data_IF_752563506247
#
_entry.id   IF_752563506247
#
_cell.length_a   1.000
_cell.length_b   1.000
_cell.length_c   1.000
_cell.angle_alpha   90.00
_cell.angle_beta   90.00
_cell.angle_gamma   90.00
#
_symmetry.space_group_name_H-M   'P 1'
#
loop_
_entity.id
_entity.type
_entity.pdbx_description
1 polymer ?
#
# COMPACT_ATOMS: atom_id res chain seq x y z
N UNK A 1 69.84 -14.08 -11.68
CA UNK A 1 70.32 -13.01 -10.76
C UNK A 1 68.83 -12.33 -10.62
N UNK A 2 68.02 -12.97 -9.70
CA UNK A 2 66.49 -12.25 -9.61
C UNK A 2 66.79 -11.14 -8.05
N UNK A 3 66.44 -10.27 -8.80
CA UNK A 3 66.15 -9.00 -8.12
C UNK A 3 65.68 -8.74 -7.32
N UNK A 4 65.95 -9.05 -5.77
CA UNK A 4 64.68 -8.88 -4.37
C UNK A 4 64.07 -7.95 -4.21
N UNK A 5 63.22 -8.06 -4.98
CA UNK A 5 62.36 -6.85 -4.66
C UNK A 5 61.82 -6.03 -3.38
N UNK A 6 62.34 -4.43 -3.12
CA UNK A 6 62.39 -4.09 -1.78
C UNK A 6 60.74 -4.23 -0.80
N UNK A 7 61.11 -4.06 -0.10
CA UNK A 7 59.66 -4.30 0.63
C UNK A 7 58.88 -2.16 -0.29
N UNK A 8 59.76 -1.85 -0.06
CA UNK A 8 58.95 -0.68 -0.89
C UNK A 8 58.18 -0.37 -1.88
N UNK A 9 58.45 -1.20 -2.98
CA UNK A 9 58.25 -1.53 -4.44
C UNK A 9 56.81 -1.94 -4.22
N UNK A 10 56.47 -3.67 -3.71
CA UNK A 10 55.57 -4.01 -2.50
C UNK A 10 54.13 -3.18 -2.46
N UNK A 11 54.56 -2.11 -1.57
CA UNK A 11 53.58 -1.17 -0.89
C UNK A 11 53.05 -0.01 -2.29
N UNK A 12 53.89 0.53 -3.07
CA UNK A 12 53.36 0.96 -4.50
C UNK A 12 53.08 0.41 -5.09
N UNK A 13 53.37 -0.86 -5.58
CA UNK A 13 52.66 -1.62 -6.55
C UNK A 13 51.22 -2.05 -6.29
N UNK A 14 51.08 -1.92 -5.14
CA UNK A 14 49.58 -2.47 -4.26
C UNK A 14 48.74 -1.42 -3.80
N UNK A 15 49.20 -0.05 -3.57
CA UNK A 15 48.61 1.66 -3.54
C UNK A 15 48.06 1.74 -4.93
N UNK A 16 48.97 1.02 -5.96
CA UNK A 16 48.50 1.59 -7.26
C UNK A 16 47.66 0.71 -8.14
N UNK A 17 47.62 -0.54 -7.82
CA UNK A 17 45.95 -1.49 -7.86
C UNK A 17 45.11 -1.36 -6.84
N UNK A 18 45.09 -0.77 -5.96
CA UNK A 18 44.32 -0.42 -5.26
C UNK A 18 43.46 0.68 -5.73
N UNK A 19 44.18 1.61 -5.78
CA UNK A 19 43.70 3.02 -6.58
C UNK A 19 42.48 2.62 -7.88
N UNK A 20 43.41 1.73 -8.95
CA UNK A 20 42.55 1.15 -9.84
C UNK A 20 41.11 0.64 -9.31
N UNK A 21 41.19 -0.27 -8.37
CA UNK A 21 40.80 -1.12 -8.07
C UNK A 21 39.41 -0.37 -7.56
N UNK A 22 39.69 0.59 -6.92
CA UNK A 22 38.61 1.91 -6.27
C UNK A 22 38.52 2.66 -7.79
N UNK A 23 38.63 3.00 -8.39
CA UNK A 23 38.06 3.66 -9.77
C UNK A 23 37.12 2.71 -10.27
N UNK A 24 37.43 1.60 -10.73
CA UNK A 24 36.64 0.35 -11.19
C UNK A 24 35.49 0.20 -10.12
N UNK A 25 35.45 0.21 -8.97
CA UNK A 25 34.19 0.10 -8.47
C UNK A 25 33.31 1.02 -8.54
N UNK A 26 33.80 2.37 -8.63
CA UNK A 26 33.40 3.83 -9.20
C UNK A 26 32.45 3.28 -10.67
N UNK A 27 33.19 2.90 -11.23
CA UNK A 27 32.60 2.63 -12.73
C UNK A 27 31.25 1.46 -12.34
N UNK A 28 31.33 0.42 -11.60
CA UNK A 28 30.20 -0.32 -11.05
C UNK A 28 29.02 0.42 -10.57
N UNK A 29 29.76 1.51 -9.60
CA UNK A 29 28.52 1.66 -9.08
C UNK A 29 27.64 2.70 -9.96
N UNK A 30 28.05 3.32 -10.77
CA UNK A 30 27.39 3.63 -12.06
C UNK A 30 26.28 2.66 -12.79
N UNK A 31 27.04 1.70 -13.25
CA UNK A 31 26.27 0.70 -13.73
C UNK A 31 25.05 0.27 -12.86
N UNK A 32 25.38 -0.15 -11.77
CA UNK A 32 24.19 -0.49 -10.51
C UNK A 32 23.43 0.66 -11.24
N UNK A 33 23.44 2.06 -10.81
CA UNK A 33 22.56 3.33 -10.44
C UNK A 33 21.78 3.33 -11.62
N UNK A 34 22.26 2.56 -12.95
CA UNK A 34 21.67 2.74 -14.41
C UNK A 34 21.17 1.01 -14.27
N UNK A 35 20.94 0.37 -13.46
CA UNK A 35 20.46 -0.49 -13.44
C UNK A 35 20.94 -1.98 -14.49
N UNK A 36 22.21 -1.49 -15.30
CA UNK A 36 22.88 -2.41 -15.93
C UNK A 36 23.15 -3.78 -15.07
N UNK A 37 23.54 -3.98 -14.26
CA UNK A 37 23.88 -4.92 -13.66
C UNK A 37 23.31 -4.95 -11.78
N UNK A 38 22.96 -5.82 -11.51
CA UNK A 38 22.28 -6.05 -10.23
C UNK A 38 22.68 -6.49 -9.05
N UNK A 39 22.29 -6.35 -7.85
CA UNK A 39 22.46 -6.38 -6.43
C UNK A 39 23.13 -7.54 -6.53
N UNK A 40 23.47 -8.48 -6.45
CA UNK A 40 24.39 -9.45 -5.95
C UNK A 40 25.52 -9.17 -6.96
N UNK A 41 25.83 -8.66 -7.82
CA UNK A 41 27.36 -8.32 -9.00
C UNK A 41 27.84 -7.14 -7.73
N UNK A 42 27.04 -6.18 -7.63
CA UNK A 42 27.98 -5.03 -6.83
C UNK A 42 28.64 -5.61 -5.57
N UNK A 43 27.43 -6.64 -4.95
CA UNK A 43 27.78 -6.70 -3.49
C UNK A 43 28.97 -7.30 -3.48
N UNK A 44 29.08 -7.99 -4.45
CA UNK A 44 30.37 -8.91 -4.97
C UNK A 44 31.81 -7.92 -5.34
N UNK A 45 31.66 -7.12 -6.06
CA UNK A 45 32.64 -6.42 -6.66
C UNK A 45 32.69 -5.35 -5.18
N UNK A 46 32.15 -4.74 -4.49
CA UNK A 46 32.13 -4.10 -2.96
C UNK A 46 33.27 -5.21 -1.93
N UNK A 47 32.99 -6.61 -1.87
CA UNK A 47 33.71 -7.24 -0.98
C UNK A 47 34.63 -7.32 -1.63
N UNK A 48 34.98 -7.78 -2.83
CA UNK A 48 36.83 -8.15 -3.62
C UNK A 48 37.26 -6.42 -3.43
N UNK A 49 36.91 -5.23 -3.23
CA UNK A 49 37.53 -4.37 -3.07
C UNK A 49 38.19 -3.80 -1.70
N UNK A 50 37.09 -4.06 -0.70
CA UNK A 50 37.26 -3.83 0.77
C UNK A 50 38.25 -5.12 1.71
N UNK A 51 37.56 -6.05 1.20
CA UNK A 51 38.53 -7.34 1.83
C UNK A 51 39.82 -7.38 1.60
N UNK A 52 40.56 -7.57 0.28
CA UNK A 52 42.12 -7.08 -0.18
C UNK A 52 42.62 -5.80 0.50
N UNK A 53 41.82 -4.71 0.52
CA UNK A 53 42.34 -3.42 1.13
C UNK A 53 42.63 -3.65 2.23
N UNK A 54 41.81 -4.21 3.04
CA UNK A 54 41.57 -4.19 4.87
C UNK A 54 42.86 -4.95 4.89
N UNK A 55 42.77 -6.59 4.54
CA UNK A 55 43.53 -7.31 5.18
C UNK A 55 45.27 -7.46 4.86
N UNK A 56 45.87 -6.64 3.12
CA UNK A 56 46.73 -6.08 2.96
C UNK A 56 47.49 -5.02 3.72
N UNK A 57 46.52 -3.83 4.71
CA UNK A 57 47.23 -2.56 5.55
C UNK A 57 47.34 -3.24 6.13
N UNK A 58 46.40 -4.44 7.02
CA UNK A 58 46.67 -4.99 8.68
C UNK A 58 48.26 -5.39 8.56
N UNK A 59 48.17 -5.80 7.53
CA UNK A 59 49.53 -7.05 6.85
C UNK A 59 50.65 -5.75 7.17
N UNK A 60 50.67 -4.74 6.66
CA UNK A 60 51.99 -4.45 5.76
C UNK A 60 51.98 -2.59 6.66
N UNK A 61 50.89 -2.46 7.14
CA UNK A 61 50.69 -0.77 7.43
C UNK A 61 52.34 -0.60 8.40
N UNK A 62 52.65 -1.30 9.21
CA UNK A 62 54.42 -0.95 10.12
C UNK A 62 55.49 -0.60 8.87
N UNK A 63 55.17 -0.96 7.80
CA UNK A 63 56.34 -0.75 6.37
C UNK A 63 55.60 0.26 5.73
N UNK A 64 54.78 0.80 5.74
CA UNK A 64 54.67 2.33 5.18
C UNK A 64 54.59 3.40 5.84
N UNK A 65 55.13 4.06 4.37
CA UNK A 65 55.89 5.43 4.81
C UNK A 65 54.32 6.83 5.21
N UNK A 66 54.73 7.97 5.90
CA UNK A 66 53.63 8.57 6.44
C UNK A 66 52.64 9.08 5.49
N UNK A 67 53.07 9.01 4.21
CA UNK A 67 52.31 9.48 3.21
C UNK A 67 52.19 8.27 2.38
N UNK A 68 52.25 7.31 2.26
CA UNK A 68 51.81 6.28 1.84
C UNK A 68 50.40 5.78 2.84
N UNK A 69 50.68 5.73 4.13
CA UNK A 69 49.56 5.30 4.60
C UNK A 69 48.47 6.46 4.25
N UNK A 70 48.57 7.83 4.10
CA UNK A 70 48.25 8.30 3.68
C UNK A 70 46.88 8.48 2.42
N UNK A 71 47.65 7.67 1.53
CA UNK A 71 47.48 7.46 0.35
C UNK A 71 46.16 6.60 0.34
N UNK A 72 46.49 5.69 1.13
CA UNK A 72 45.58 4.51 1.39
C UNK A 72 44.41 4.67 2.27
N UNK A 73 44.52 6.21 3.56
CA UNK A 73 43.02 6.36 3.80
C UNK A 73 42.58 7.16 2.92
N UNK A 74 43.04 7.67 1.96
CA UNK A 74 42.06 8.65 0.98
C UNK A 74 41.28 7.39 0.50
N UNK A 75 41.84 6.85 -0.49
CA UNK A 75 41.48 5.90 -1.01
C UNK A 75 39.81 4.62 -0.41
N UNK A 76 40.79 4.48 1.33
CA UNK A 76 39.91 3.74 1.64
C UNK A 76 38.39 4.86 2.23
N UNK A 77 38.46 6.03 2.40
CA UNK A 77 37.20 6.78 2.87
C UNK A 77 36.80 6.90 1.22
N UNK A 78 37.35 7.28 0.22
CA UNK A 78 36.27 6.92 -0.86
C UNK A 78 35.61 6.40 -1.16
N UNK A 79 36.00 5.22 -1.07
CA UNK A 79 35.11 3.65 -1.12
C UNK A 79 34.17 3.08 0.00
N UNK A 80 34.36 4.06 1.27
CA UNK A 80 33.15 4.01 1.77
C UNK A 80 32.36 5.07 1.51
N UNK A 81 32.87 5.85 1.49
CA UNK A 81 31.53 7.35 0.63
C UNK A 81 30.72 6.56 -0.16
N UNK A 82 31.77 5.65 -1.49
CA UNK A 82 30.85 5.28 -2.40
C UNK A 82 30.05 3.92 -2.00
N UNK A 83 30.64 3.65 -1.28
CA UNK A 83 29.44 1.94 -0.57
C UNK A 83 28.25 2.81 0.06
N UNK A 84 28.59 3.82 1.00
CA UNK A 84 27.32 4.03 1.74
C UNK A 84 26.41 5.14 0.75
N UNK A 85 26.81 5.53 -0.18
CA UNK A 85 25.94 6.45 -1.18
C UNK A 85 24.98 5.03 -1.68
N UNK A 86 25.96 3.95 -2.16
CA UNK A 86 25.01 2.91 -3.33
C UNK A 86 24.00 2.12 -1.92
N UNK A 87 24.68 1.97 -0.53
CA UNK A 87 23.50 1.91 0.64
C UNK A 87 22.33 2.23 0.80
N UNK A 88 22.42 3.91 0.70
CA UNK A 88 21.54 4.90 0.90
C UNK A 88 20.72 4.90 -0.03
N UNK A 89 20.83 4.63 -1.26
CA UNK A 89 20.38 4.81 -2.59
C UNK A 89 18.94 3.41 -2.07
N UNK A 90 19.55 2.05 -2.04
CA UNK A 90 18.95 1.01 -2.17
C UNK A 90 18.38 1.01 -0.85
N UNK A 91 18.47 1.72 -0.29
CA UNK A 91 17.44 1.87 1.02
C UNK A 91 16.04 3.10 0.83
N UNK A 92 16.47 3.78 -0.21
CA UNK A 92 15.07 4.67 -0.54
C UNK A 92 14.90 4.10 -1.84
N UNK A 93 15.36 3.06 -2.50
CA UNK A 93 14.99 1.95 -3.26
C UNK A 93 13.75 1.13 -2.17
N UNK A 94 14.08 0.67 -1.68
CA UNK A 94 13.28 -0.61 -1.23
C UNK A 94 12.60 0.28 0.04
N UNK A 95 12.16 1.14 0.03
CA UNK A 95 11.03 2.25 1.26
C UNK A 95 10.36 2.65 -0.41
N UNK A 96 10.18 3.18 -1.19
CA UNK A 96 9.30 2.86 -2.49
C UNK A 96 9.07 1.34 -2.82
N UNK A 97 9.43 0.34 -2.49
CA UNK A 97 8.90 -0.94 -2.70
C UNK A 97 8.09 -1.73 -1.88
N UNK A 98 8.25 -0.97 -0.33
CA UNK A 98 7.69 -1.25 0.74
C UNK A 98 5.94 -0.28 0.34
N UNK A 99 6.47 0.98 0.21
CA UNK A 99 4.88 1.72 -0.08
C UNK A 99 4.01 1.17 -1.37
N UNK A 100 4.73 0.70 -2.55
CA UNK A 100 3.98 0.10 -3.69
C UNK A 100 3.50 -1.01 -3.23
N UNK A 101 3.94 -2.23 -2.28
CA UNK A 101 3.53 -3.00 -1.97
C UNK A 101 2.37 -3.30 -0.77
N UNK A 102 2.53 -2.18 -0.39
CA UNK A 102 1.49 -1.69 0.76
C UNK A 102 -0.05 -1.14 0.30
N UNK A 103 0.30 -0.43 -0.91
CA UNK A 103 -0.78 -0.07 -1.67
C UNK A 103 -1.40 -0.70 -2.56
N UNK A 104 -0.89 -1.91 -2.88
CA UNK A 104 -1.53 -3.13 -3.65
C UNK A 104 -1.72 -4.38 -2.46
N UNK A 105 -1.62 -4.75 -1.21
CA UNK A 105 -1.56 -5.43 -0.12
C UNK A 105 -1.18 -6.43 -0.43
N UNK A 106 0.18 -6.56 -0.85
CA UNK A 106 1.16 -7.20 -0.74
C UNK A 106 2.00 -7.41 0.24
N UNK A 107 1.37 -7.50 1.74
CA UNK A 107 1.67 -6.96 2.77
C UNK A 107 3.27 -8.30 3.10
N UNK A 108 3.35 -9.00 2.30
CA UNK A 108 4.21 -10.30 2.72
C UNK A 108 5.80 -9.19 2.41
N UNK A 109 5.70 -8.89 0.96
CA UNK A 109 6.77 -8.19 0.54
C UNK A 109 7.52 -7.17 1.12
N UNK A 110 6.43 -5.95 1.96
CA UNK A 110 6.78 -5.15 3.20
C UNK A 110 7.97 -5.57 4.11
N UNK A 111 7.57 -7.07 4.67
CA UNK A 111 8.22 -7.67 5.58
C UNK A 111 9.57 -8.25 5.25
N UNK A 112 9.72 -8.33 4.28
CA UNK A 112 10.83 -9.09 3.60
C UNK A 112 11.67 -7.91 3.27
N UNK A 113 11.27 -6.81 2.49
CA UNK A 113 12.02 -5.04 2.63
C UNK A 113 12.75 -4.57 3.34
N UNK A 114 11.36 -4.87 4.90
CA UNK A 114 12.42 -4.35 5.52
C UNK A 114 13.67 -5.26 6.34
N UNK A 115 13.25 -6.26 6.60
CA UNK A 115 14.73 -6.78 6.56
C UNK A 115 15.68 -6.84 5.34
N UNK A 116 15.69 -6.27 4.34
CA UNK A 116 16.36 -5.71 3.77
C UNK A 116 17.11 -5.12 3.87
N UNK A 117 16.53 -4.31 3.91
CA UNK A 117 16.81 -2.00 4.71
C UNK A 117 18.14 -2.50 5.69
N UNK A 118 17.32 -3.37 6.77
CA UNK A 118 18.66 -4.04 8.33
C UNK A 118 19.92 -4.49 8.01
N UNK A 119 19.90 -4.89 6.81
CA UNK A 119 20.87 -5.82 6.28
C UNK A 119 21.65 -4.66 5.58
N UNK A 120 21.31 -3.85 5.27
CA UNK A 120 21.69 -2.99 4.27
C UNK A 120 22.66 -1.86 5.00
N UNK A 121 22.06 -1.00 6.42
CA UNK A 121 21.96 -0.68 7.42
C UNK A 121 23.40 -0.91 8.01
N UNK A 122 23.42 -2.02 8.24
CA UNK A 122 24.52 -3.24 9.50
C UNK A 122 25.61 -3.39 7.91
N UNK A 123 25.53 -3.50 6.61
CA UNK A 123 26.76 -3.25 5.64
C UNK A 123 27.46 -1.48 5.46
N UNK A 124 26.46 -0.65 5.85
CA UNK A 124 26.92 0.33 5.32
C UNK A 124 28.23 0.86 6.31
N UNK A 125 27.29 0.72 7.70
CA UNK A 125 27.55 1.50 9.58
C UNK A 125 28.19 0.37 9.77
N UNK A 126 29.36 -0.24 9.64
CA UNK A 126 30.01 -1.50 10.27
C UNK A 126 31.18 -1.08 10.92
N UNK A 127 31.70 0.39 10.81
CA UNK A 127 32.98 0.75 11.53
C UNK A 127 32.46 1.43 13.05
N UNK A 128 33.42 0.81 13.97
CA UNK A 128 32.94 1.89 15.72
C UNK A 128 32.97 3.29 15.41
N UNK A 129 33.15 4.11 14.75
CA UNK A 129 33.00 5.56 14.15
C UNK A 129 31.77 5.76 13.86
N UNK A 130 31.17 4.88 13.40
CA UNK A 130 29.77 5.02 12.88
C UNK A 130 28.59 4.40 13.35
N UNK A 131 28.96 3.73 14.54
CA UNK A 131 27.77 2.71 15.05
C UNK A 131 26.85 3.84 15.65
N UNK A 132 27.09 5.16 16.49
CA UNK A 132 26.09 6.18 16.30
C UNK A 132 24.87 6.13 15.76
N UNK A 133 25.70 6.49 14.58
CA UNK A 133 24.87 6.66 13.24
C UNK A 133 24.07 5.49 12.40
N UNK A 134 24.37 4.26 12.52
CA UNK A 134 23.99 2.78 12.59
C UNK A 134 22.79 2.83 13.71
N UNK A 135 23.12 3.06 14.77
CA UNK A 135 21.88 2.66 15.61
C UNK A 135 21.05 3.76 15.91
N UNK A 136 20.93 4.55 15.17
CA UNK A 136 20.32 6.09 15.21
C UNK A 136 19.28 5.62 13.67
N UNK A 137 19.71 5.16 12.59
CA UNK A 137 19.20 4.70 11.34
C UNK A 137 18.15 3.61 11.75
N UNK A 138 18.86 2.58 12.33
CA UNK A 138 18.14 1.26 12.98
C UNK A 138 17.00 1.64 13.74
N UNK A 139 16.82 2.33 15.09
CA UNK A 139 15.69 3.27 15.71
C UNK A 139 14.86 3.59 14.85
N UNK A 140 15.26 4.44 14.03
CA UNK A 140 14.07 5.48 12.88
C UNK A 140 13.13 4.12 11.77
N UNK A 141 14.28 2.97 10.94
CA UNK A 141 13.24 2.31 10.67
C UNK A 141 12.78 1.25 11.73
N UNK A 142 13.15 0.73 12.63
CA UNK A 142 12.19 -0.04 13.60
C UNK A 142 10.94 1.02 13.98
N UNK A 143 11.12 2.31 14.80
CA UNK A 143 9.67 2.98 14.83
C UNK A 143 8.59 2.98 13.17
N UNK A 144 9.22 3.08 12.15
CA UNK A 144 8.96 3.04 10.71
C UNK A 144 8.22 1.74 10.62
N UNK A 145 8.78 0.93 10.64
CA UNK A 145 8.02 -0.64 10.93
C UNK A 145 7.15 -1.03 11.99
N UNK A 146 7.09 -0.74 12.93
CA UNK A 146 5.87 -0.52 14.04
C UNK A 146 4.69 -0.16 13.54
N UNK A 147 5.10 1.09 13.53
CA UNK A 147 3.56 1.98 12.68
C UNK A 147 3.41 0.77 11.78
N UNK A 148 4.05 0.60 10.47
CA UNK A 148 3.45 -0.15 9.38
C UNK A 148 3.23 -1.52 9.74
N UNK A 149 3.54 -1.93 10.38
CA UNK A 149 3.10 -3.72 11.15
C UNK A 149 1.82 -3.55 11.41
N UNK A 150 1.29 -2.78 12.49
CA UNK A 150 -0.24 -1.98 13.31
C UNK A 150 -1.06 -1.42 12.08
N UNK A 151 -0.70 -0.83 11.22
CA UNK A 151 -1.58 -0.77 9.86
C UNK A 151 -1.94 -1.71 9.14
N UNK A 152 -1.15 -2.52 8.94
CA UNK A 152 -0.97 -3.61 7.70
C UNK A 152 -2.53 -4.55 8.86
N UNK A 153 -2.16 -4.45 9.85
CA UNK A 153 -3.15 -5.46 11.02
C UNK A 153 -4.15 -5.08 10.65
N UNK A 154 -4.91 -3.71 10.77
CA UNK A 154 -6.00 -2.94 10.40
C UNK A 154 -6.58 -3.45 8.65
N UNK A 155 -5.50 -2.66 8.28
CA UNK A 155 -5.68 -3.23 6.43
C UNK A 155 -6.23 -4.77 6.27
N UNK A 156 -5.67 -5.33 6.73
CA UNK A 156 -5.84 -6.67 6.68
C UNK A 156 -7.03 -7.35 7.32
N UNK A 157 -7.38 -6.85 8.10
CA UNK A 157 -8.73 -7.11 8.94
C UNK A 157 -9.85 -6.23 7.99
N UNK A 158 -9.49 -5.08 7.55
CA UNK A 158 -11.00 -4.42 6.74
C UNK A 158 -10.46 -5.04 5.39
N UNK A 159 -9.98 -5.90 4.73
CA UNK A 159 -10.28 -6.24 3.61
C UNK A 159 -10.18 -7.98 3.87
N UNK A 160 -9.98 -8.40 4.78
CA UNK A 160 -10.80 -9.86 5.10
C UNK A 160 -12.64 -9.76 5.41
N UNK A 161 -12.85 -9.00 6.17
CA UNK A 161 -14.94 -8.55 6.51
C UNK A 161 -15.19 -7.50 5.07
N UNK A 162 -14.19 -7.19 3.84
CA UNK A 162 -15.02 -6.07 3.12
C UNK A 162 -16.15 -7.07 2.59
N UNK A 163 -15.90 -7.93 1.76
CA UNK A 163 -16.78 -9.10 1.06
C UNK A 163 -17.71 -9.82 1.67
N UNK A 164 -18.42 -9.78 2.69
CA UNK A 164 -18.66 -11.07 3.05
C UNK A 164 -19.77 -11.54 2.60
N UNK A 165 -19.97 -13.09 2.43
CA UNK A 165 -20.35 -13.77 1.98
C UNK A 165 -22.49 -13.49 1.79
N UNK A 166 -22.60 -13.30 3.35
CA UNK A 166 -24.02 -12.83 3.97
C UNK A 166 -23.64 -11.52 4.60
N UNK A 167 -25.11 -10.76 5.21
CA UNK A 167 -25.17 -10.01 6.10
C UNK A 167 -25.26 -10.08 7.27
N UNK A 168 -23.54 -9.92 8.08
CA UNK A 168 -23.79 -10.37 9.49
C UNK A 168 -23.73 -8.89 10.06
N UNK A 169 -24.72 -8.25 10.97
CA UNK A 169 -24.43 -6.53 11.37
C UNK A 169 -23.04 -6.63 12.53
N UNK A 170 -22.96 -7.78 13.13
CA UNK A 170 -21.74 -7.76 13.91
C UNK A 170 -20.40 -7.44 13.15
N UNK A 171 -20.28 -8.77 12.26
CA UNK A 171 -18.89 -8.30 11.34
C UNK A 171 -19.01 -6.83 10.81
N UNK A 172 -20.23 -6.16 9.95
CA UNK A 172 -20.26 -5.04 9.81
C UNK A 172 -20.17 -3.83 10.69
N UNK A 173 -19.94 -4.62 12.27
CA UNK A 173 -19.54 -3.12 13.58
C UNK A 173 -18.67 -3.50 13.00
N UNK A 174 -17.74 -4.80 13.35
CA UNK A 174 -16.27 -4.99 13.09
C UNK A 174 -15.48 -4.35 12.34
N UNK A 175 -16.05 -4.27 11.00
CA UNK A 175 -15.54 -3.54 9.54
C UNK A 175 -15.66 -2.13 10.25
N UNK A 176 -16.49 -1.14 10.76
CA UNK A 176 -16.63 -0.44 11.04
C UNK A 176 -15.81 0.38 12.18
N UNK A 177 -15.26 -0.83 13.35
CA UNK A 177 -14.77 -0.23 14.03
C UNK A 177 -13.24 -0.28 13.61
N UNK A 178 -13.02 -1.25 12.11
CA UNK A 178 -11.20 -1.44 11.62
C UNK A 178 -11.42 -0.15 11.11
N UNK A 179 -12.41 0.72 10.47
CA UNK A 179 -11.88 1.79 9.96
C UNK A 179 -11.76 3.16 11.38
N UNK A 180 -12.90 2.77 11.82
CA UNK A 180 -12.39 3.91 12.64
C UNK A 180 -10.84 4.29 13.60
N UNK A 181 -10.45 2.27 13.77
CA UNK A 181 -9.13 2.72 14.02
C UNK A 181 -8.05 2.84 13.12
N UNK A 182 -8.41 2.79 12.19
CA UNK A 182 -7.65 3.40 10.99
C UNK A 182 -7.46 4.76 10.86
N UNK A 183 -8.73 5.41 11.01
CA UNK A 183 -8.60 6.98 10.89
C UNK A 183 -8.14 7.82 12.68
N UNK A 184 -8.43 6.92 14.12
CA UNK A 184 -7.86 6.91 14.76
C UNK A 184 -5.93 7.18 14.70
N UNK A 185 -5.46 6.40 14.25
CA UNK A 185 -4.25 6.03 13.54
C UNK A 185 -3.23 7.35 12.86
N UNK A 186 -4.19 7.67 11.86
CA UNK A 186 -3.72 8.53 11.25
C UNK A 186 -4.05 10.11 11.36
N UNK A 187 -5.21 10.40 12.12
CA UNK A 187 -5.81 11.57 12.46
C UNK A 187 -4.41 12.55 12.68
N UNK A 188 -3.59 12.02 13.39
CA UNK A 188 -1.94 12.51 14.38
C UNK A 188 -0.91 12.39 13.37
N UNK A 189 -1.11 11.85 12.27
CA UNK A 189 0.33 11.41 11.78
C UNK A 189 0.43 12.12 10.51
N UNK A 190 1.96 13.18 10.81
CA UNK A 190 1.77 13.75 9.21
C UNK A 190 1.79 13.10 8.18
N UNK A 191 1.50 13.59 6.83
CA UNK A 191 1.48 13.28 5.86
C UNK A 191 2.57 12.51 5.38
N UNK A 192 2.97 11.38 5.77
CA UNK A 192 4.43 10.37 5.51
C UNK A 192 3.90 9.66 4.04
N UNK A 193 5.36 9.53 3.38
CA UNK A 193 4.61 8.37 2.63
C UNK A 193 4.19 7.07 2.78
N UNK A 194 4.39 6.39 4.14
CA UNK A 194 3.21 5.44 4.55
C UNK A 194 2.14 6.11 4.40
N UNK A 195 1.98 6.80 5.17
CA UNK A 195 0.34 7.04 5.13
C UNK A 195 -0.36 7.28 3.57
N UNK A 196 0.01 7.82 2.67
CA UNK A 196 -0.06 7.55 1.32
C UNK A 196 -0.42 6.28 0.31
N UNK A 197 0.87 5.76 1.45
CA UNK A 197 0.47 3.98 0.59
C UNK A 197 -0.70 3.34 1.13
N UNK A 198 -0.64 3.58 2.56
CA UNK A 198 -1.91 3.06 3.22
C UNK A 198 -3.49 4.14 2.93
N UNK A 199 -3.60 5.16 2.81
CA UNK A 199 -4.46 5.56 1.87
C UNK A 199 -5.27 5.11 0.90
N UNK A 200 -4.25 4.92 -0.44
CA UNK A 200 -4.27 4.19 -1.77
C UNK A 200 -4.75 3.03 -1.61
N UNK A 201 -4.23 2.14 -0.65
CA UNK A 201 -4.40 0.13 0.17
C UNK A 201 -5.92 0.96 0.58
N UNK A 202 -6.77 1.46 1.18
CA UNK A 202 -8.05 1.91 1.39
C UNK A 202 -8.56 2.37 0.27
N UNK A 203 -8.68 3.35 -0.49
CA UNK A 203 -9.53 3.35 -1.69
C UNK A 203 -9.35 2.63 -2.93
N UNK A 204 -8.06 1.30 -2.78
CA UNK A 204 -8.30 0.40 -3.62
C UNK A 204 -9.54 -0.33 -3.21
N UNK A 205 -9.68 -0.81 -1.81
CA UNK A 205 -10.38 -1.22 -1.84
C UNK A 205 -11.67 -1.37 -1.32
N UNK A 206 -12.05 0.19 -1.38
CA UNK A 206 -13.14 0.80 -1.81
C UNK A 206 -13.62 0.79 -3.24
N UNK A 207 -12.53 0.60 -4.47
CA UNK A 207 -12.78 0.49 -5.60
C UNK A 207 -13.44 -1.41 -5.75
N UNK A 208 -12.45 -2.56 -5.17
CA UNK A 208 -12.85 -3.19 -5.55
C UNK A 208 -14.13 -3.99 -4.72
N UNK A 209 -14.92 -3.19 -3.71
CA UNK A 209 -16.09 -2.95 -3.11
C UNK A 209 -16.87 -2.63 -4.17
N UNK A 210 -16.91 -1.50 -4.17
CA UNK A 210 -17.98 -0.98 -5.04
C UNK A 210 -18.14 -1.80 -6.60
N UNK A 211 -17.39 -1.62 -7.19
CA UNK A 211 -17.39 -3.39 -8.64
C UNK A 211 -17.56 -4.33 -8.18
N UNK A 212 -17.31 -5.00 -6.76
CA UNK A 212 -17.92 -5.96 -6.10
C UNK A 212 -19.84 -6.04 -5.87
N UNK A 213 -19.90 -4.71 -5.70
CA UNK A 213 -21.48 -4.68 -5.74
C UNK A 213 -22.09 -4.45 -6.71
N UNK A 214 -21.72 -3.67 -7.92
CA UNK A 214 -22.10 -2.98 -9.12
C UNK A 214 -22.45 -4.40 -9.87
N UNK A 215 -21.57 -5.47 -9.78
CA UNK A 215 -21.52 -6.77 -10.36
C UNK A 215 -22.95 -7.46 -9.26
N UNK A 216 -23.94 -7.28 -8.90
CA UNK A 216 -25.04 -7.46 -8.22
C UNK A 216 -24.80 -8.38 -7.49
N UNK A 217 -23.97 -8.65 -6.51
CA UNK A 217 -23.34 -9.22 -5.17
C UNK A 217 -23.57 -9.01 -4.17
N UNK A 218 -24.77 -8.78 -4.18
CA UNK A 218 -25.41 -7.75 -2.91
C UNK A 218 -25.35 -8.70 -1.26
N UNK A 219 -24.37 -8.54 -0.29
CA UNK A 219 -24.69 -8.99 0.96
C UNK A 219 -25.36 -8.95 1.79
N UNK A 220 -26.87 -9.15 1.45
CA UNK A 220 -28.31 -8.73 1.60
C UNK A 220 -29.28 -7.69 0.76
N UNK A 221 -29.53 -6.69 1.13
CA UNK A 221 -29.99 -5.81 0.29
C UNK A 221 -29.26 -4.69 -0.64
N UNK A 222 -29.48 -4.34 -1.59
CA UNK A 222 -28.76 -3.01 -2.04
C UNK A 222 -28.90 -1.98 -1.68
N UNK A 223 -29.92 -1.35 -0.09
CA UNK A 223 -29.98 -0.26 0.57
C UNK A 223 -28.92 -0.51 1.53
N UNK A 224 -29.26 -1.84 2.18
CA UNK A 224 -28.21 -1.97 3.07
C UNK A 224 -26.43 -1.81 3.08
N UNK A 225 -26.58 -2.42 1.37
CA UNK A 225 -25.27 -2.16 1.56
C UNK A 225 -24.78 -0.96 0.64
N UNK A 226 -25.60 0.03 0.13
CA UNK A 226 -25.38 1.48 -0.01
C UNK A 226 -25.06 2.14 1.45
N UNK A 227 -26.31 1.65 2.46
CA UNK A 227 -25.83 2.60 3.52
C UNK A 227 -24.49 2.47 4.38
N UNK A 228 -23.81 0.70 4.45
CA UNK A 228 -22.82 0.62 5.10
C UNK A 228 -21.50 1.26 4.32
N UNK A 229 -21.78 2.01 3.12
CA UNK A 229 -21.01 2.13 2.18
C UNK A 229 -20.22 3.40 2.25
N UNK A 230 -21.61 4.28 2.82
CA UNK A 230 -21.64 5.61 3.41
C UNK A 230 -21.42 5.77 4.76
N UNK A 231 -21.87 4.85 5.21
CA UNK A 231 -21.23 4.70 7.03
C UNK A 231 -19.37 4.87 6.70
N UNK A 232 -19.09 4.25 6.27
CA UNK A 232 -17.77 3.87 5.85
C UNK A 232 -17.18 4.96 5.56
N UNK A 233 -17.94 5.61 4.43
CA UNK A 233 -17.23 6.70 4.17
C UNK A 233 -17.05 8.53 4.85
N UNK A 234 -18.10 7.64 5.52
CA UNK A 234 -17.99 8.84 6.70
C UNK A 234 -17.45 9.14 7.72
N UNK A 235 -16.31 8.11 7.87
CA UNK A 235 -15.45 7.72 9.15
C UNK A 235 -14.26 8.03 7.83
N UNK A 236 -13.70 7.88 6.92
CA UNK A 236 -12.99 8.35 6.37
C UNK A 236 -12.89 9.68 6.05
N UNK A 237 -13.59 10.71 5.92
CA UNK A 237 -13.68 11.98 5.70
C UNK A 237 -12.67 13.15 6.94
N UNK A 238 -12.18 12.19 8.19
CA UNK A 238 -11.48 12.90 8.97
C UNK A 238 -10.20 12.83 8.40
N UNK A 239 -9.73 11.67 7.51
CA UNK A 239 -8.41 11.47 7.72
C UNK A 239 -7.32 11.28 6.21
N UNK A 240 -8.82 11.42 4.90
CA UNK A 240 -8.35 11.58 3.64
C UNK A 240 -8.08 12.80 3.01
N UNK A 241 -7.61 13.28 1.76
CA UNK A 241 -7.81 14.27 1.16
C UNK A 241 -9.32 14.97 0.53
N UNK A 242 -9.22 15.66 0.22
CA UNK A 242 -10.77 15.76 -0.49
C UNK A 242 -10.58 15.37 -2.06
N UNK A 243 -9.57 15.35 -2.59
CA UNK A 243 -9.59 14.76 -4.04
C UNK A 243 -10.38 12.90 -3.79
N UNK A 244 -9.93 12.13 -2.98
CA UNK A 244 -9.70 10.95 -2.21
C UNK A 244 -11.39 10.60 -1.99
N UNK A 245 -11.60 11.94 -0.80
CA UNK A 245 -13.39 12.05 -0.30
C UNK A 245 -14.23 11.86 -2.16
N UNK A 246 -14.04 12.78 -2.62
CA UNK A 246 -14.57 13.40 -3.87
C UNK A 246 -14.66 11.78 -4.85
N UNK A 247 -13.42 10.72 -4.75
CA UNK A 247 -13.87 9.68 -5.03
C UNK A 247 -14.51 8.63 -4.78
N UNK A 248 -14.70 8.75 -3.15
CA UNK A 248 -14.88 7.50 -2.30
C UNK A 248 -16.64 8.01 -2.91
N UNK A 249 -16.80 9.39 -2.76
CA UNK A 249 -18.21 9.77 -2.64
C UNK A 249 -18.76 8.96 -3.99
N UNK A 250 -17.83 9.38 -5.50
CA UNK A 250 -18.02 9.01 -6.49
C UNK A 250 -18.78 6.93 -6.66
N UNK A 251 -17.55 6.88 -5.96
CA UNK A 251 -17.64 4.89 -6.12
C UNK A 251 -19.18 4.80 -5.05
N UNK A 252 -19.32 5.48 -4.38
CA UNK A 252 -20.91 4.88 -3.24
C UNK A 252 -21.73 5.30 -4.65
N UNK A 253 -21.95 6.46 -4.98
CA UNK A 253 -23.22 6.69 -6.02
C UNK A 253 -23.16 5.70 -7.06
N UNK A 254 -22.20 5.15 -7.43
CA UNK A 254 -22.33 3.94 -8.69
C UNK A 254 -23.15 2.91 -8.18
N UNK A 255 -23.64 2.59 -6.89
CA UNK A 255 -24.54 1.20 -5.96
C UNK A 255 -25.67 1.93 -5.52
N UNK A 256 -25.67 3.24 -5.58
CA UNK A 256 -27.46 3.96 -5.14
C UNK A 256 -28.33 3.74 -5.32
N UNK A 257 -29.17 2.69 -4.47
CA UNK A 257 -30.44 2.35 -4.81
C UNK A 257 -31.28 3.23 -5.45
N UNK A 258 -32.40 2.93 -6.70
CA UNK A 258 -32.95 3.73 -7.57
C UNK A 258 -33.87 4.39 -6.26
N UNK A 259 -34.59 5.46 -6.44
CA UNK A 259 -35.36 6.88 -5.75
C UNK A 259 -36.28 5.77 -5.45
N UNK A 260 -36.83 5.18 -4.26
CA UNK A 260 -38.63 4.69 -3.81
C UNK A 260 -39.42 5.34 -4.84
N UNK A 261 -39.50 6.71 -5.08
CA UNK A 261 -40.19 7.11 -5.61
C UNK A 261 -40.94 6.74 -7.22
N UNK A 262 -39.45 6.33 -7.54
CA UNK A 262 -39.59 6.00 -8.86
C UNK A 262 -39.37 4.92 -9.06
N UNK A 263 -39.19 3.88 -8.55
CA UNK A 263 -39.57 2.39 -8.14
C UNK A 263 -41.31 2.31 -8.20
N UNK A 264 -41.76 3.02 -7.28
CA UNK A 264 -43.40 3.40 -6.97
C UNK A 264 -44.39 3.71 -8.08
N UNK A 265 -43.55 4.64 -8.96
CA UNK A 265 -44.39 5.22 -10.43
C UNK A 265 -43.66 3.97 -11.27
N UNK A 266 -42.97 3.76 -11.64
CA UNK A 266 -42.68 2.38 -12.33
C UNK A 266 -43.98 1.14 -12.04
N UNK A 267 -43.45 0.61 -10.89
CA UNK A 267 -44.67 -0.48 -10.47
C UNK A 267 -45.84 -0.19 -10.82
N UNK A 268 -46.22 0.85 -10.52
CA UNK A 268 -47.17 1.24 -10.51
C UNK A 268 -47.92 1.19 -12.11
N UNK A 269 -47.76 1.99 -12.91
CA UNK A 269 -47.56 1.86 -14.54
C UNK A 269 -47.55 0.73 -14.50
N UNK A 270 -46.62 -0.22 -14.11
CA UNK A 270 -46.71 -1.74 -14.74
C UNK A 270 -48.02 -2.76 -14.40
N UNK A 271 -48.38 -1.82 -13.49
CA UNK A 271 -49.57 -2.84 -12.97
C UNK A 271 -50.70 -2.39 -13.66
N UNK A 272 -50.90 -1.03 -13.89
CA UNK A 272 -51.73 -0.53 -14.92
C UNK A 272 -52.09 -1.10 -15.93
N UNK A 273 -50.77 -1.50 -16.87
CA UNK A 273 -50.65 -1.66 -18.24
C UNK A 273 -50.52 -3.33 -18.49
N UNK A 274 -50.80 -3.56 -17.27
CA UNK A 274 -50.60 -5.68 -17.35
C UNK A 274 -51.59 -5.82 -18.44
N UNK A 275 -50.82 -7.09 -19.17
CA UNK A 275 -52.44 -7.76 -20.02
C UNK A 275 -52.47 -8.98 -19.80
N UNK A 276 -53.25 -9.50 -19.16
CA UNK A 276 -53.65 -11.15 -18.91
C UNK A 276 -53.61 -11.14 -17.23
N UNK A 277 -54.81 -12.15 -16.81
CA UNK A 277 -54.80 -11.98 -15.63
C UNK A 277 -53.60 -12.54 -14.78
N UNK A 278 -52.85 -13.49 -14.97
CA UNK A 278 -51.93 -13.86 -14.48
C UNK A 278 -50.53 -12.52 -14.18
N UNK A 279 -50.10 -11.20 -15.36
CA UNK A 279 -49.66 -10.50 -15.62
C UNK A 279 -49.73 -9.41 -14.62
N UNK A 280 -51.22 -9.40 -14.27
CA UNK A 280 -51.90 -8.14 -13.63
C UNK A 280 -51.56 -8.76 -12.11
N UNK A 281 -52.01 -9.82 -11.89
CA UNK A 281 -51.90 -10.32 -10.55
C UNK A 281 -50.15 -10.24 -10.03
N UNK A 282 -49.68 -10.55 -10.78
CA UNK A 282 -47.83 -10.04 -10.42
C UNK A 282 -47.46 -9.22 -10.54
N UNK A 283 -47.83 -8.30 -11.01
CA UNK A 283 -47.80 -6.59 -11.43
C UNK A 283 -48.30 -5.94 -9.87
N UNK A 284 -49.35 -6.51 -9.73
CA UNK A 284 -49.90 -6.15 -8.42
C UNK A 284 -49.67 -6.76 -7.25
N UNK A 285 -48.82 -7.58 -6.76
CA UNK A 285 -48.27 -8.37 -5.76
C UNK A 285 -46.99 -7.53 -5.58
N UNK A 286 -46.36 -7.88 -6.62
CA UNK A 286 -45.06 -6.69 -6.83
C UNK A 286 -45.06 -5.09 -6.34
N UNK A 287 -46.10 -4.07 -6.45
CA UNK A 287 -46.37 -2.82 -6.11
C UNK A 287 -46.95 -2.96 -4.72
N UNK A 288 -47.62 -3.96 -4.43
CA UNK A 288 -48.69 -4.40 -2.95
C UNK A 288 -47.01 -5.12 -1.91
N UNK A 289 -46.28 -5.42 -2.51
CA UNK A 289 -44.56 -5.55 -1.70
C UNK A 289 -43.56 -4.44 -1.57
N UNK A 290 -43.82 -3.79 -2.87
CA UNK A 290 -43.01 -2.17 -2.31
C UNK A 290 -43.77 -1.78 -1.31
N UNK A 291 -45.40 -1.18 -1.48
CA UNK A 291 -45.80 -0.43 -0.91
C UNK A 291 -45.88 -1.17 0.55
N UNK A 292 -45.75 -1.66 0.71
CA UNK A 292 -45.90 -2.77 2.47
C UNK A 292 -44.24 -2.06 3.46
N UNK A 293 -43.02 -2.77 2.60
CA UNK A 293 -41.98 -2.06 2.68
C UNK A 293 -41.96 -0.34 2.74
N UNK A 294 -42.17 0.28 1.79
CA UNK A 294 -41.98 1.64 1.93
C UNK A 294 -43.24 2.44 2.06
N UNK A 295 -44.25 2.47 2.99
CA UNK A 295 -45.54 2.67 3.35
C UNK A 295 -45.46 4.55 3.11
N UNK A 296 -44.69 5.10 3.42
CA UNK A 296 -44.45 6.34 3.71
C UNK A 296 -44.06 7.25 2.53
N UNK A 297 -44.00 6.70 1.53
CA UNK A 297 -43.83 7.26 0.25
C UNK A 297 -44.94 8.18 -0.12
N UNK A 298 -44.84 9.52 -0.40
CA UNK A 298 -46.01 10.13 -0.89
C UNK A 298 -47.09 10.30 -1.80
N UNK A 299 -46.84 8.99 -2.64
CA UNK A 299 -48.06 8.60 -3.71
C UNK A 299 -48.76 7.41 -3.37
N UNK A 300 -48.13 6.60 -2.31
CA UNK A 300 -48.85 5.40 -2.27
C UNK A 300 -50.17 5.51 -1.88
N UNK A 301 -50.46 6.24 -1.11
CA UNK A 301 -52.13 6.68 -0.78
C UNK A 301 -53.11 7.32 -2.01
N UNK A 302 -52.74 7.66 -2.94
CA UNK A 302 -52.97 8.01 -4.04
C UNK A 302 -52.66 6.32 -5.62
N UNK A 303 -52.04 6.22 -5.44
CA UNK A 303 -51.17 4.85 -6.54
C UNK A 303 -52.61 4.03 -5.64
N UNK A 304 -52.43 3.50 -4.78
CA UNK A 304 -53.08 2.60 -4.04
C UNK A 304 -55.00 2.55 -4.12
N UNK A 305 -55.35 3.72 -4.32
CA UNK A 305 -57.08 4.46 -4.72
C UNK A 305 -57.01 4.18 -6.48
N UNK A 306 -56.47 4.60 -6.87
CA UNK A 306 -56.22 4.57 -8.88
C UNK A 306 -56.40 3.25 -9.01
N UNK A 307 -55.30 1.86 -8.36
CA UNK A 307 -55.04 0.81 -8.97
C UNK A 307 -56.89 -0.13 -8.02
N UNK A 308 -56.79 0.10 -7.42
CA UNK A 308 -58.25 -0.67 -6.91
C UNK A 308 -59.45 0.05 -8.07
N UNK A 309 -59.55 0.73 -8.11
CA UNK A 309 -60.33 1.39 -8.84
C UNK A 309 -60.46 0.82 -10.13
N UNK A 310 -59.13 0.73 -10.95
CA UNK A 310 -59.00 0.32 -12.23
C UNK A 310 -59.47 -1.20 -11.99
N UNK A 311 -58.74 -2.50 -11.21
CA UNK A 311 -58.84 -3.38 -10.69
C UNK A 311 -60.44 -3.89 -11.13
N UNK A 312 -61.38 -3.31 -9.96
CA UNK A 312 -62.77 -2.92 -10.53
C UNK A 312 -63.25 -3.01 -11.64
N UNK A 313 -63.01 -2.04 -12.75
CA UNK A 313 -63.09 -1.79 -13.70
C UNK A 313 -62.78 -2.65 -14.79
N UNK A 314 -61.81 -3.55 -14.53
CA UNK A 314 -61.25 -5.45 -15.02
C UNK A 314 -62.00 -5.90 -14.53
N UNK A 315 -62.89 -5.67 -13.52
CA UNK A 315 -63.38 -7.57 -13.19
C UNK A 315 -62.64 -8.42 -12.52
N UNK A 316 -61.08 -7.58 -11.75
CA UNK A 316 -60.29 -8.78 -11.50
C UNK A 316 -60.30 -8.43 -9.95
N UNK A 317 -61.25 -7.68 -9.06
CA UNK A 317 -61.32 -7.48 -7.77
C UNK A 317 -61.63 -9.12 -6.72
#
# INVERSE_FOLDING_TARGET
MEAVQGPQNVVEDFLLDFSKKCVEFGYYCDQYMREEINLGEITRRMSEATAEGESFFMTHHAMMTPEQVYRYQIMQRTLDEMTTNLIETEIKRNKLVIREALSKGEYFIVNITYNSIHSSIYMAYTGDSMRADRDNKLAELQKEQELTQALMKVLKVIEQKLKPETFDEFEFRKLHKAFQIYVEYFKRVERTPIKIACDDRVLNLYRELAKYLEDGRWFGDRHECFKQMHLFAECLRECLSLAQLEEIEALVELIRPPDPNEVLERLYHEAMHAEGEANVYSAVVAFNNFIQEFPHEPKVGEYKRKLRQYLSQKGMT
#
